data_IF_696403763561
#
_entry.id   IF_696403763561
#
_cell.length_a   1.000
_cell.length_b   1.000
_cell.length_c   1.000
_cell.angle_alpha   90.00
_cell.angle_beta   90.00
_cell.angle_gamma   90.00
#
_symmetry.space_group_name_H-M   'P 1'
#
loop_
_entity.id
_entity.type
_entity.pdbx_description
1 polymer ?
#
# COMPACT_ATOMS: atom_id res chain seq x y z
N UNK A 1 9.97 -23.93 10.84
CA UNK A 1 10.13 -22.96 9.80
C UNK A 1 11.60 -22.81 9.85
N UNK A 2 11.65 -21.85 8.51
CA UNK A 2 12.86 -21.49 8.08
C UNK A 2 12.55 -19.52 8.85
N UNK A 3 13.99 -19.37 8.84
CA UNK A 3 13.97 -17.69 9.30
C UNK A 3 13.22 -16.70 7.92
N UNK A 4 13.60 -17.61 6.63
CA UNK A 4 12.85 -17.04 5.35
C UNK A 4 11.39 -16.89 4.76
N UNK A 5 10.72 -17.96 5.77
CA UNK A 5 9.36 -18.31 5.83
C UNK A 5 8.70 -16.83 7.08
N UNK A 6 9.09 -16.94 7.98
CA UNK A 6 9.02 -15.53 8.91
C UNK A 6 9.32 -14.55 7.74
N UNK A 7 10.10 -13.82 7.14
CA UNK A 7 10.27 -12.63 6.25
C UNK A 7 9.21 -12.80 5.75
N UNK A 8 8.98 -13.67 5.16
CA UNK A 8 7.75 -13.16 3.82
C UNK A 8 6.31 -13.35 4.35
N UNK A 9 6.12 -14.25 5.59
CA UNK A 9 4.87 -14.11 6.15
C UNK A 9 4.49 -12.72 6.69
N UNK A 10 6.32 -11.77 7.54
CA UNK A 10 5.55 -10.74 7.95
C UNK A 10 5.55 -9.64 6.13
N UNK A 11 6.38 -9.51 5.21
CA UNK A 11 6.01 -8.93 4.24
C UNK A 11 4.39 -9.24 3.53
N UNK A 12 3.32 -10.50 3.49
CA UNK A 12 2.61 -11.03 2.94
C UNK A 12 1.44 -10.11 3.87
N UNK A 13 1.88 -10.39 5.29
CA UNK A 13 0.64 -9.55 6.64
C UNK A 13 0.63 -8.72 6.52
N UNK A 14 2.04 -7.87 6.92
CA UNK A 14 1.94 -6.33 6.12
C UNK A 14 1.28 -5.62 5.36
N UNK A 15 1.14 -6.29 3.89
CA UNK A 15 0.56 -6.16 2.69
C UNK A 15 -0.91 -5.82 2.97
N UNK A 16 -1.22 -7.11 3.33
CA UNK A 16 -2.42 -7.37 3.72
C UNK A 16 -3.43 -6.57 4.49
N UNK A 17 -2.41 -6.12 5.78
CA UNK A 17 -2.84 -5.45 6.94
C UNK A 17 -3.36 -3.52 5.73
N UNK A 18 -1.82 -3.32 5.03
CA UNK A 18 -2.13 -2.31 4.94
C UNK A 18 -3.46 -1.89 3.30
N UNK A 19 -3.56 -2.83 2.59
CA UNK A 19 -4.42 -2.96 1.30
C UNK A 19 -6.24 -3.18 1.85
N UNK A 20 -5.71 -4.30 2.63
CA UNK A 20 -6.55 -4.56 3.32
C UNK A 20 -8.07 -3.03 4.38
N UNK A 21 -6.70 -2.25 4.75
CA UNK A 21 -6.90 -1.22 5.84
C UNK A 21 -7.48 -0.25 4.75
N UNK A 22 -6.71 -0.20 3.81
CA UNK A 22 -7.80 1.19 2.85
C UNK A 22 -9.02 0.58 2.26
N UNK A 23 -9.00 -1.01 2.18
CA UNK A 23 -10.08 -1.63 1.07
C UNK A 23 -11.38 -1.17 2.31
N UNK A 24 -11.24 -1.35 4.00
CA UNK A 24 -12.19 -1.36 4.79
C UNK A 24 -12.37 0.21 5.32
N UNK A 25 -11.58 1.02 5.37
CA UNK A 25 -11.64 2.66 5.17
C UNK A 25 -12.84 2.95 4.30
N UNK A 26 -12.29 2.82 2.88
CA UNK A 26 -12.95 2.98 1.94
C UNK A 26 -14.42 2.35 1.64
N UNK A 27 -14.55 0.95 1.61
CA UNK A 27 -15.83 0.63 1.37
C UNK A 27 -16.76 -0.04 2.41
N UNK A 28 -16.32 -0.09 3.90
CA UNK A 28 -17.12 -0.51 4.84
C UNK A 28 -17.12 1.05 5.84
N UNK A 29 -15.95 1.64 6.06
CA UNK A 29 -16.02 3.07 7.26
C UNK A 29 -16.67 3.67 6.59
N UNK A 30 -16.15 4.63 5.32
CA UNK A 30 -17.06 5.55 4.72
C UNK A 30 -17.95 5.89 4.23
N UNK A 31 -18.66 4.85 3.99
CA UNK A 31 -20.26 4.86 3.49
C UNK A 31 -20.86 4.87 4.63
N UNK A 32 -20.24 3.77 4.99
CA UNK A 32 -21.18 4.00 7.30
C UNK A 32 -21.43 5.88 7.84
N UNK A 33 -20.23 5.90 7.68
CA UNK A 33 -19.95 7.18 8.39
C UNK A 33 -20.68 8.35 8.02
N UNK A 34 -21.52 8.50 6.10
CA UNK A 34 -21.69 8.67 5.53
C UNK A 34 -23.51 8.68 5.66
N UNK A 35 -23.55 7.73 6.41
CA UNK A 35 -25.46 7.64 6.55
C UNK A 35 -25.54 7.98 8.04
N UNK A 36 -24.53 7.57 8.89
CA UNK A 36 -25.47 7.68 10.08
C UNK A 36 -24.23 8.92 11.11
N UNK A 37 -23.74 9.91 10.44
CA UNK A 37 -22.98 11.13 10.84
C UNK A 37 -23.34 12.25 10.42
N UNK A 38 -23.48 13.45 11.06
CA UNK A 38 -23.67 14.74 10.46
C UNK A 38 -22.39 14.95 9.88
N UNK A 39 -22.35 16.10 9.52
CA UNK A 39 -21.22 16.53 8.25
C UNK A 39 -19.67 16.61 9.13
N UNK A 40 -20.15 17.30 10.41
CA UNK A 40 -19.24 17.75 11.41
C UNK A 40 -18.38 16.59 11.90
N UNK A 41 -19.26 15.63 13.02
CA UNK A 41 -18.80 14.43 12.97
C UNK A 41 -17.70 14.02 12.41
N UNK A 42 -18.61 13.47 11.13
CA UNK A 42 -18.30 12.45 9.85
C UNK A 42 -16.76 13.10 9.65
N UNK A 43 -16.75 14.75 9.82
CA UNK A 43 -15.30 15.00 9.07
C UNK A 43 -14.55 14.75 10.14
N UNK A 44 -14.72 15.03 11.40
CA UNK A 44 -14.09 14.52 12.77
C UNK A 44 -13.40 13.00 12.86
N UNK A 45 -13.75 11.92 12.43
CA UNK A 45 -13.71 10.81 12.34
C UNK A 45 -12.99 9.98 11.45
N UNK A 46 -13.62 10.37 9.69
CA UNK A 46 -12.26 10.36 8.85
C UNK A 46 -11.34 10.76 8.56
N UNK A 47 -10.91 12.22 9.35
CA UNK A 47 -9.55 12.69 9.81
C UNK A 47 -8.72 11.62 10.41
N UNK A 48 -9.34 11.75 11.77
CA UNK A 48 -9.22 10.58 12.65
C UNK A 48 -8.14 9.18 12.19
N UNK A 49 -9.04 8.58 11.57
CA UNK A 49 -9.04 7.14 11.13
C UNK A 49 -7.73 7.38 9.76
N UNK A 50 -8.02 8.54 9.23
CA UNK A 50 -7.09 8.73 8.07
C UNK A 50 -5.28 9.19 8.87
N UNK A 51 -5.21 9.62 9.83
CA UNK A 51 -4.19 10.10 10.44
C UNK A 51 -3.67 8.84 11.17
N UNK A 52 -4.18 8.05 11.53
CA UNK A 52 -3.79 7.01 12.14
C UNK A 52 -3.29 5.98 11.52
N UNK A 53 -4.22 5.58 10.17
CA UNK A 53 -3.86 4.79 9.25
C UNK A 53 -2.66 5.43 8.58
N UNK A 54 -2.35 6.54 8.24
CA UNK A 54 -0.96 7.23 7.82
C UNK A 54 -0.06 6.96 8.23
N UNK A 55 -0.20 7.55 9.59
CA UNK A 55 1.00 7.16 10.70
C UNK A 55 1.19 5.62 10.77
N UNK A 56 0.79 4.72 10.85
CA UNK A 56 0.81 2.80 10.52
C UNK A 56 1.11 2.93 9.55
N UNK A 57 1.02 3.30 8.32
CA UNK A 57 1.68 3.48 6.94
C UNK A 57 3.37 3.81 7.07
N UNK A 58 3.14 4.98 7.35
CA UNK A 58 4.61 5.56 7.97
C UNK A 58 5.64 4.49 8.59
N UNK A 59 5.03 4.38 9.83
CA UNK A 59 6.25 3.62 11.32
C UNK A 59 5.87 2.28 11.23
N UNK A 60 5.03 1.81 10.45
CA UNK A 60 5.11 0.25 10.38
C UNK A 60 5.09 -0.36 9.09
N UNK A 61 4.17 -0.45 8.06
CA UNK A 61 3.81 -0.93 6.82
C UNK A 61 5.15 -0.87 6.02
N UNK A 62 5.27 0.62 5.67
CA UNK A 62 6.65 1.03 4.81
C UNK A 62 7.94 0.42 5.01
N UNK A 63 8.16 0.57 6.25
CA UNK A 63 9.59 -0.31 6.88
C UNK A 63 9.86 -1.78 6.71
N UNK A 64 8.15 -1.84 7.05
CA UNK A 64 8.31 -4.31 7.49
C UNK A 64 8.29 -3.69 5.64
N UNK A 65 7.07 -3.61 4.87
CA UNK A 65 7.09 -3.95 3.10
C UNK A 65 8.71 -3.64 2.56
N UNK A 66 9.58 -2.55 2.76
CA UNK A 66 10.67 -2.20 2.34
C UNK A 66 11.76 -3.26 2.93
N UNK A 67 11.85 -3.56 4.26
CA UNK A 67 12.80 -4.13 4.83
C UNK A 67 12.75 -5.74 4.36
N UNK A 68 11.35 -6.16 4.02
CA UNK A 68 11.28 -7.53 4.22
C UNK A 68 11.91 -8.00 2.65
N UNK A 69 10.93 -7.00 1.79
CA UNK A 69 11.24 -7.16 0.49
C UNK A 69 12.63 -7.32 -0.32
N UNK A 70 13.33 -5.83 0.03
CA UNK A 70 14.43 -6.08 -0.03
C UNK A 70 15.20 -7.56 0.29
N UNK A 71 15.07 -7.76 1.68
CA UNK A 71 15.64 -9.11 2.18
C UNK A 71 15.35 -10.33 1.19
N UNK A 72 13.98 -10.27 0.71
CA UNK A 72 12.94 -11.55 -0.41
C UNK A 72 14.07 -11.37 -1.16
N UNK A 73 14.21 -10.27 -2.05
CA UNK A 73 15.20 -9.78 -3.09
C UNK A 73 16.63 -10.78 -3.24
N UNK A 74 17.24 -10.19 -1.95
CA UNK A 74 18.53 -9.99 -1.89
C UNK A 74 18.75 -11.58 -1.94
N UNK A 75 17.87 -12.63 -1.15
CA UNK A 75 17.86 -14.18 -0.83
C UNK A 75 17.54 -15.07 -2.00
N UNK A 76 16.71 -14.21 -2.96
CA UNK A 76 16.65 -14.99 -4.54
C UNK A 76 17.83 -14.42 -5.20
N UNK A 77 18.78 -14.00 -4.74
CA UNK A 77 19.70 -13.38 -5.90
C UNK A 77 19.65 -12.52 -6.69
N UNK A 78 18.08 -11.61 -6.59
CA UNK A 78 17.90 -10.02 -7.44
C UNK A 78 19.03 -9.50 -7.77
N UNK A 79 19.80 -9.00 -8.40
CA UNK A 79 20.24 -7.97 -8.97
C UNK A 79 19.73 -6.96 -10.19
N UNK A 80 20.18 -5.84 -10.35
CA UNK A 80 20.14 -4.42 -11.19
C UNK A 80 20.19 -5.24 -13.04
N UNK A 81 20.73 -5.91 -13.23
CA UNK A 81 20.95 -6.63 -14.48
C UNK A 81 19.19 -7.38 -14.63
N UNK A 82 19.14 -8.67 -13.59
CA UNK A 82 18.04 -9.62 -13.41
C UNK A 82 16.30 -8.81 -12.92
N UNK A 83 16.47 -7.30 -13.41
CA UNK A 83 15.24 -6.61 -13.44
C UNK A 83 14.85 -6.45 -14.61
N UNK A 84 15.92 -6.68 -15.62
CA UNK A 84 15.67 -6.38 -17.29
C UNK A 84 15.12 -7.99 -17.79
N UNK A 85 15.44 -8.77 -17.29
CA UNK A 85 14.99 -10.25 -17.88
C UNK A 85 13.41 -10.57 -17.79
N UNK A 86 13.19 -11.26 -18.60
CA UNK A 86 11.39 -11.78 -18.65
C UNK A 86 11.54 -12.63 -17.77
N UNK A 87 10.19 -13.03 -17.52
CA UNK A 87 9.68 -13.21 -16.15
C UNK A 87 9.64 -12.94 -15.02
N UNK A 88 10.44 -13.40 -13.83
CA UNK A 88 10.36 -13.07 -12.60
C UNK A 88 11.23 -11.33 -12.59
N UNK A 89 12.11 -11.10 -13.21
CA UNK A 89 12.27 -10.11 -12.95
C UNK A 89 11.96 -8.23 -13.81
N UNK A 90 11.19 -9.12 -15.09
CA UNK A 90 10.26 -7.67 -14.85
C UNK A 90 8.99 -7.43 -14.33
N UNK A 91 8.68 -8.88 -13.55
CA UNK A 91 7.19 -8.41 -13.13
C UNK A 91 7.72 -7.81 -11.83
N UNK A 92 8.58 -8.65 -10.89
CA UNK A 92 9.36 -7.15 -10.03
C UNK A 92 9.75 -6.06 -10.20
N UNK A 93 9.61 -5.85 -11.24
CA UNK A 93 10.27 -4.30 -11.74
C UNK A 93 9.02 -3.51 -11.84
N UNK A 94 7.98 -4.42 -12.50
CA UNK A 94 7.18 -3.75 -12.82
C UNK A 94 5.91 -3.12 -11.30
N UNK A 95 6.03 -4.24 -10.39
CA UNK A 95 5.58 -3.90 -9.19
C UNK A 95 5.81 -3.32 -8.08
N UNK A 96 7.63 -2.76 -8.42
CA UNK A 96 8.33 -1.91 -7.72
C UNK A 96 8.36 -0.50 -8.61
N UNK A 97 7.83 -0.53 -9.71
CA UNK A 97 6.96 1.30 -10.15
C UNK A 97 6.44 1.41 -9.78
N UNK A 98 5.01 0.51 -9.74
CA UNK A 98 4.01 0.51 -9.47
C UNK A 98 3.96 0.70 -7.77
N UNK A 99 4.67 0.31 -6.91
CA UNK A 99 4.78 0.80 -5.68
C UNK A 99 4.87 2.32 -5.21
N UNK A 100 6.12 2.67 -6.22
CA UNK A 100 6.45 3.75 -6.16
C UNK A 100 5.28 4.89 -6.38
N UNK A 101 4.82 4.75 -7.37
CA UNK A 101 3.22 5.32 -7.68
C UNK A 101 2.35 5.48 -7.20
N UNK A 102 2.48 4.28 -6.03
CA UNK A 102 1.42 4.19 -5.20
C UNK A 102 1.80 4.75 -3.97
N UNK A 103 3.21 5.34 -3.66
CA UNK A 103 3.63 6.14 -2.56
C UNK A 103 3.53 7.02 -2.81
N UNK A 104 3.35 8.01 -4.06
CA UNK A 104 3.73 9.39 -4.82
C UNK A 104 1.88 9.89 -4.64
N UNK A 105 0.93 8.50 -4.58
CA UNK A 105 -0.48 9.02 -4.73
C UNK A 105 -0.85 8.99 -3.36
N UNK A 106 -0.53 8.34 -2.47
CA UNK A 106 -0.51 8.45 -0.73
C UNK A 106 0.32 9.85 -0.21
N UNK A 107 1.41 10.54 -0.66
CA UNK A 107 1.35 11.39 -0.43
C UNK A 107 1.06 12.77 -0.48
N UNK A 108 0.73 12.78 -1.81
CA UNK A 108 -0.33 13.34 -2.54
C UNK A 108 -1.55 13.46 -1.58
N UNK A 109 -2.34 12.48 -1.44
CA UNK A 109 -3.64 12.60 -0.71
C UNK A 109 -3.49 13.12 0.69
N UNK A 110 -1.93 12.77 1.44
CA UNK A 110 -2.45 13.21 2.61
C UNK A 110 -1.68 14.64 2.54
N UNK A 111 -1.09 15.34 1.45
CA UNK A 111 -1.03 16.65 1.31
C UNK A 111 -2.37 17.65 0.72
N UNK A 112 -3.05 16.71 -0.24
CA UNK A 112 -4.35 17.45 -0.45
C UNK A 112 -5.38 17.18 0.23
N UNK A 113 -5.18 16.50 1.41
CA UNK A 113 -6.32 16.59 2.79
C UNK A 113 -6.08 17.83 3.58
N UNK A 114 -4.62 18.17 3.92
CA UNK A 114 -4.24 18.78 4.50
C UNK A 114 -4.43 20.33 4.10
N UNK A 115 -4.17 20.52 2.18
CA UNK A 115 -4.66 21.56 1.54
C UNK A 115 -5.82 21.99 1.53
N UNK A 116 -6.81 21.37 2.21
CA UNK A 116 -8.39 20.85 1.84
C UNK A 116 -9.13 21.27 0.26
N UNK A 117 -8.26 20.27 -0.30
CA UNK A 117 -8.29 20.39 -1.84
C UNK A 117 -9.12 18.76 -1.53
N UNK A 118 -10.40 18.70 -1.85
CA UNK A 118 -10.79 17.16 -1.71
C UNK A 118 -11.43 16.56 -2.82
N UNK A 119 -11.09 17.24 -4.24
CA UNK A 119 -10.98 16.75 -5.51
C UNK A 119 -9.98 15.99 -5.42
N UNK A 120 -8.94 16.44 -5.28
CA UNK A 120 -7.76 15.77 -5.86
C UNK A 120 -7.53 14.85 -4.64
N UNK A 121 -7.56 15.04 -3.02
CA UNK A 121 -7.60 14.03 -1.75
C UNK A 121 -8.40 12.71 -2.45
N UNK A 122 -9.38 12.98 -2.94
CA UNK A 122 -10.19 11.88 -3.36
C UNK A 122 -9.52 11.02 -4.54
N UNK A 123 -9.34 11.71 -5.69
CA UNK A 123 -8.46 11.03 -6.95
C UNK A 123 -7.26 9.95 -6.28
N UNK A 124 -6.13 10.92 -5.95
CA UNK A 124 -5.09 9.92 -5.07
C UNK A 124 -5.48 9.48 -4.27
N UNK A 125 -6.42 9.49 -3.69
CA UNK A 125 -6.88 8.06 -2.54
C UNK A 125 -7.21 7.16 -3.32
N UNK A 126 -8.05 6.68 -4.69
CA UNK A 126 -8.40 5.96 -5.49
C UNK A 126 -7.49 5.27 -5.87
N UNK A 127 -6.47 6.17 -6.74
CA UNK A 127 -5.03 5.57 -7.61
C UNK A 127 -4.26 4.91 -6.34
N UNK A 128 -4.22 5.47 -5.61
CA UNK A 128 -3.24 4.56 -4.48
C UNK A 128 -3.98 3.10 -4.00
N UNK A 129 -5.21 3.10 -4.11
CA UNK A 129 -6.12 1.76 -3.50
C UNK A 129 -5.77 0.84 -4.30
N UNK A 130 -6.21 1.61 -6.01
CA UNK A 130 -6.21 0.63 -7.31
C UNK A 130 -4.68 0.41 -7.21
N UNK A 131 -3.94 1.02 -7.35
CA UNK A 131 -2.45 0.62 -7.40
C UNK A 131 -1.94 -0.32 -6.09
N UNK A 132 -2.22 0.08 -5.39
CA UNK A 132 -2.01 -1.04 -3.93
C UNK A 132 -2.62 -2.71 -4.33
N UNK A 133 -3.74 -2.31 -4.75
CA UNK A 133 -4.33 -3.74 -5.45
C UNK A 133 -3.71 -4.44 -6.42
N UNK A 134 -3.22 -3.78 -7.44
CA UNK A 134 -2.44 -3.95 -8.62
C UNK A 134 -0.59 -4.67 -7.87
N UNK A 135 -0.35 -3.70 -6.84
CA UNK A 135 0.71 -4.60 -6.25
C UNK A 135 0.80 -5.79 -5.56
N UNK A 136 -0.13 -5.96 -5.23
CA UNK A 136 -1.22 -7.25 -4.69
C UNK A 136 -0.81 -8.45 -6.16
N UNK A 137 -1.71 -8.23 -6.92
CA UNK A 137 -1.80 -8.64 -8.19
C UNK A 137 -0.29 -9.02 -8.37
N UNK A 138 0.32 -8.06 -8.87
CA UNK A 138 1.41 -8.52 -9.58
C UNK A 138 2.40 -9.23 -8.67
N UNK A 139 2.41 -8.91 -7.10
CA UNK A 139 3.14 -9.92 -5.99
C UNK A 139 2.57 -11.50 -6.54
N UNK A 140 1.12 -11.26 -6.60
CA UNK A 140 0.66 -12.98 -7.34
C UNK A 140 0.85 -13.95 -8.56
N UNK A 141 1.47 -12.91 -9.09
CA UNK A 141 1.82 -13.16 -10.80
C UNK A 141 3.70 -13.47 -10.28
N UNK A 142 4.25 -13.61 -9.73
CA UNK A 142 5.80 -13.93 -9.56
C UNK A 142 5.78 -15.43 -9.62
N UNK A 143 6.48 -15.48 -10.49
CA UNK A 143 7.07 -17.16 -10.74
C UNK A 143 7.24 -17.90 -9.78
N UNK A 144 6.64 -18.66 -9.23
CA UNK A 144 7.33 -19.94 -7.90
C UNK A 144 8.80 -20.17 -8.59
N UNK A 145 9.60 -20.03 -7.90
CA UNK A 145 10.96 -20.33 -7.61
C UNK A 145 11.63 -21.13 -6.97
#
# INVERSE_FOLDING_TARGET
>A
MTWWTVVRFAHVLSAALWVGGQLTVSLVLLPLARRLLDVERRGQVLRAVGRRFGMFTGAVFLPVQLGTGVALAWHKGVTWASLAEPGYGRILAAKLLLFCAVMVAAALHGWATGAKRPGLARTMAVTALVGSVGVVLLATALPAT
#
